data_IF_262099051356
#
_entry.id   IF_262099051356
#
_cell.length_a   1.000
_cell.length_b   1.000
_cell.length_c   1.000
_cell.angle_alpha   90.00
_cell.angle_beta   90.00
_cell.angle_gamma   90.00
#
_symmetry.space_group_name_H-M   'P 1'
#
loop_
_entity.id
_entity.type
_entity.pdbx_description
1 polymer ?
#
# COMPACT_ATOMS: atom_id res chain seq x y z
N UNK A 1 20.68 6.17 12.20
CA UNK A 1 20.08 5.59 11.55
C UNK A 1 18.64 5.71 10.82
N UNK A 2 18.65 5.41 9.84
CA UNK A 2 17.54 6.01 8.77
C UNK A 2 16.26 5.26 9.37
N UNK A 3 14.90 5.90 9.76
CA UNK A 3 13.51 5.07 9.91
C UNK A 3 13.03 4.63 8.23
N UNK A 4 12.75 3.45 8.33
CA UNK A 4 11.76 2.55 7.70
C UNK A 4 9.92 3.37 7.36
N UNK A 5 10.12 3.30 6.15
CA UNK A 5 8.71 3.51 6.03
C UNK A 5 8.06 2.19 5.30
N UNK A 6 7.03 1.59 5.27
CA UNK A 6 6.57 0.55 5.06
C UNK A 6 5.28 1.19 4.01
N UNK A 7 5.75 0.52 2.70
CA UNK A 7 4.67 0.52 1.61
C UNK A 7 3.85 -0.54 1.17
N UNK A 8 2.71 -0.26 1.71
CA UNK A 8 2.31 -1.98 1.54
C UNK A 8 1.02 -2.47 0.62
N UNK A 9 0.83 -2.88 -1.05
CA UNK A 9 0.10 -2.85 -1.75
C UNK A 9 -0.05 -4.85 -2.02
N UNK A 10 -1.70 -4.39 -2.20
CA UNK A 10 -2.53 -5.42 -1.81
C UNK A 10 -2.63 -6.48 -3.04
N UNK A 11 -3.83 -7.47 -3.37
CA UNK A 11 -3.69 -8.14 -4.88
C UNK A 11 -4.52 -7.19 -5.75
N UNK A 12 -3.86 -7.50 -6.90
CA UNK A 12 -3.97 -7.02 -8.04
C UNK A 12 -3.19 -5.69 -8.51
N UNK A 13 -2.48 -5.26 -7.59
CA UNK A 13 -1.68 -3.98 -7.82
C UNK A 13 -0.26 -4.20 -8.44
N UNK A 14 0.25 -5.62 -9.28
CA UNK A 14 0.86 -5.88 -9.63
C UNK A 14 0.96 -5.73 -11.43
N UNK A 15 -0.67 -5.31 -11.80
CA UNK A 15 -1.03 -5.38 -12.69
C UNK A 15 -1.29 -3.86 -12.84
N UNK A 16 -0.93 -2.73 -12.34
CA UNK A 16 -1.01 -1.56 -12.13
C UNK A 16 -0.36 -0.97 -13.78
N UNK A 17 -1.00 -0.65 -14.39
CA UNK A 17 -0.56 0.11 -15.56
C UNK A 17 -0.79 -0.86 -16.65
N UNK A 18 -1.26 -2.39 -16.57
CA UNK A 18 -1.57 -3.12 -17.75
C UNK A 18 -2.99 -3.45 -17.73
N UNK A 19 -3.88 -2.87 -16.93
CA UNK A 19 -5.37 -3.02 -16.97
C UNK A 19 -6.29 -1.91 -17.30
N UNK A 20 -6.52 -1.24 -17.85
CA UNK A 20 -7.52 -0.41 -18.38
C UNK A 20 -7.09 0.90 -18.22
N UNK A 21 -5.87 1.26 -18.79
CA UNK A 21 -4.91 2.43 -18.38
C UNK A 21 -5.32 3.52 -18.89
N UNK A 22 -6.53 3.47 -19.66
CA UNK A 22 -7.60 4.48 -20.18
C UNK A 22 -8.42 4.86 -18.30
N UNK A 23 -8.54 4.31 -17.67
CA UNK A 23 -9.48 4.54 -16.57
C UNK A 23 -8.45 4.73 -15.42
N UNK A 24 -7.14 3.83 -15.28
CA UNK A 24 -6.06 3.61 -14.24
C UNK A 24 -4.51 4.06 -14.34
N UNK A 25 -4.47 4.85 -15.49
CA UNK A 25 -3.45 5.37 -15.70
C UNK A 25 -2.32 4.71 -16.26
N UNK A 26 -1.18 4.52 -16.97
CA UNK A 26 -0.21 3.85 -17.45
C UNK A 26 0.39 3.61 -17.18
N UNK A 27 1.04 4.15 -15.25
CA UNK A 27 1.97 4.21 -14.33
C UNK A 27 2.13 2.63 -14.03
N UNK A 28 2.95 2.39 -13.79
CA UNK A 28 3.21 1.17 -13.35
C UNK A 28 3.71 0.71 -12.03
N UNK A 29 3.30 -0.28 -11.31
CA UNK A 29 3.71 -0.09 -9.84
C UNK A 29 5.26 -0.12 -9.70
N UNK A 30 5.88 -0.44 -10.47
CA UNK A 30 7.44 -0.06 -10.44
C UNK A 30 7.56 1.60 -10.54
N UNK A 31 6.88 1.84 -11.15
CA UNK A 31 7.38 3.49 -11.45
C UNK A 31 6.74 4.15 -10.09
N UNK A 32 5.27 3.85 -9.71
CA UNK A 32 5.46 4.06 -8.62
C UNK A 32 6.03 4.04 -7.09
N UNK A 33 6.49 2.78 -6.82
CA UNK A 33 8.06 2.11 -6.54
C UNK A 33 8.62 3.21 -6.46
N UNK A 34 9.22 3.62 -7.84
CA UNK A 34 10.67 4.66 -8.05
C UNK A 34 10.44 5.85 -7.54
N UNK A 35 8.77 6.99 -7.48
CA UNK A 35 8.50 7.84 -7.57
C UNK A 35 8.77 8.03 -5.46
N UNK A 36 8.56 6.89 -5.31
CA UNK A 36 8.10 6.71 -3.42
C UNK A 36 9.61 6.58 -3.05
N UNK A 37 10.74 5.78 -3.91
CA UNK A 37 12.07 5.75 -3.22
C UNK A 37 12.99 7.03 -3.74
N UNK A 38 12.44 8.33 -4.15
CA UNK A 38 13.12 9.59 -4.79
C UNK A 38 12.34 10.45 -3.50
N UNK A 39 11.39 10.05 -3.22
CA UNK A 39 10.34 10.81 -1.83
C UNK A 39 11.60 10.60 -1.12
N UNK A 40 11.32 9.08 -0.82
CA UNK A 40 11.95 9.09 0.78
C UNK A 40 13.20 9.60 0.65
N UNK A 41 13.73 9.68 -0.13
CA UNK A 41 15.52 10.14 -0.21
C UNK A 41 15.31 11.40 0.12
N UNK A 42 14.31 12.42 -0.10
CA UNK A 42 14.76 14.15 0.36
C UNK A 42 14.08 13.96 2.31
N UNK A 43 13.89 12.94 2.35
CA UNK A 43 13.09 13.04 4.06
C UNK A 43 14.31 11.82 4.99
N UNK A 44 15.28 11.31 3.98
CA UNK A 44 16.24 10.56 5.01
C UNK A 44 15.30 9.13 5.54
N UNK A 45 14.56 8.81 4.67
CA UNK A 45 13.86 7.86 5.25
C UNK A 45 14.41 6.25 4.43
N UNK A 46 14.10 5.19 4.92
CA UNK A 46 14.22 3.42 4.21
C UNK A 46 13.22 3.29 3.64
N UNK A 47 12.95 2.81 2.38
CA UNK A 47 11.60 2.61 2.02
C UNK A 47 11.85 0.88 1.71
N UNK A 48 10.56 0.27 2.09
CA UNK A 48 10.18 -0.92 2.47
C UNK A 48 9.23 -1.15 1.61
N UNK A 49 8.87 -1.43 0.24
CA UNK A 49 7.77 -1.70 -0.60
C UNK A 49 7.80 -2.83 -1.28
N UNK A 50 6.51 -3.31 -0.94
CA UNK A 50 5.90 -4.75 -0.43
C UNK A 50 4.54 -4.66 -1.38
N UNK A 51 4.42 -5.70 -2.63
CA UNK A 51 3.74 -5.95 -3.40
C UNK A 51 3.00 -7.73 -3.35
N UNK A 52 1.50 -8.13 -2.48
CA UNK A 52 1.33 -9.52 -2.66
C UNK A 52 -0.44 -9.56 -2.92
N UNK A 53 -0.21 -10.36 -3.41
CA UNK A 53 -2.10 -10.84 -4.03
C UNK A 53 -2.33 -12.00 -2.26
N UNK A 54 -1.34 -12.56 -1.60
CA UNK A 54 -1.59 -12.95 -0.64
C UNK A 54 -1.93 -12.40 0.54
N UNK A 55 -3.23 -12.24 1.28
CA UNK A 55 -3.33 -11.66 2.28
C UNK A 55 -2.54 -11.85 3.28
N UNK A 56 -2.36 -13.61 3.67
CA UNK A 56 -1.40 -13.37 4.67
C UNK A 56 0.07 -12.98 4.86
N UNK A 57 0.91 -12.37 3.80
CA UNK A 57 1.65 -12.09 3.14
C UNK A 57 1.90 -10.28 4.03
N UNK A 58 0.69 -10.35 3.35
CA UNK A 58 0.29 -8.51 3.28
C UNK A 58 0.45 -8.18 5.10
N UNK A 59 -0.30 -9.53 5.85
CA UNK A 59 -0.44 -9.57 7.01
C UNK A 59 0.64 -9.50 7.55
N UNK A 60 1.91 -10.15 7.68
CA UNK A 60 3.49 -10.50 7.94
C UNK A 60 4.16 -9.35 8.12
N UNK A 61 3.96 -8.61 6.75
CA UNK A 61 4.76 -7.30 6.35
C UNK A 61 3.96 -6.63 7.08
N UNK A 62 3.13 -6.04 7.87
CA UNK A 62 2.44 -5.61 8.88
C UNK A 62 3.27 -5.57 10.13
N UNK A 63 3.38 -6.94 10.64
CA UNK A 63 3.97 -7.53 11.58
C UNK A 63 5.56 -6.99 11.56
N UNK A 64 6.04 -7.18 10.48
CA UNK A 64 7.02 -6.56 10.81
C UNK A 64 7.22 -5.02 10.43
N UNK A 65 6.26 -4.23 10.05
CA UNK A 65 6.55 -2.42 10.34
C UNK A 65 6.38 -2.39 11.71
N UNK A 66 5.17 -3.46 12.13
CA UNK A 66 5.41 -3.58 13.87
C UNK A 66 6.41 -3.22 14.73
N UNK A 67 7.93 -4.23 14.09
CA UNK A 67 8.75 -4.17 14.87
C UNK A 67 9.83 -2.80 14.61
N UNK A 68 9.71 -2.40 12.99
CA UNK A 68 10.88 -1.86 13.03
C UNK A 68 10.48 -0.53 12.14
N UNK A 69 8.96 -0.28 12.00
CA UNK A 69 8.39 0.45 10.56
C UNK A 69 8.05 2.18 11.84
N UNK A 70 8.67 3.49 11.18
CA UNK A 70 8.43 4.46 11.62
C UNK A 70 6.76 4.46 10.88
N UNK A 71 6.16 4.69 9.70
CA UNK A 71 4.86 4.75 9.08
C UNK A 71 4.44 3.44 8.38
N UNK A 72 3.02 3.90 8.24
CA UNK A 72 2.88 2.62 7.66
C UNK A 72 1.89 3.09 6.43
N UNK A 73 2.04 2.70 4.84
CA UNK A 73 0.85 3.32 4.04
C UNK A 73 0.80 1.97 3.46
N UNK A 74 -1.07 1.88 3.51
CA UNK A 74 -1.16 0.54 2.72
C UNK A 74 -2.37 1.24 1.86
N UNK A 75 -1.76 0.35 0.49
CA UNK A 75 -3.30 0.00 -0.65
C UNK A 75 -3.61 -1.33 -0.35
N UNK A 76 -4.82 -1.79 0.02
CA UNK A 76 -4.95 -3.18 0.29
C UNK A 76 -5.74 -3.56 -0.69
N UNK A 77 -6.42 -2.96 -1.75
CA UNK A 77 -7.25 -3.18 -2.78
C UNK A 77 -8.46 -3.32 -2.24
N UNK A 78 -8.93 -4.72 -2.73
CA UNK A 78 -10.37 -5.40 -2.72
C UNK A 78 -10.65 -5.51 -1.07
N UNK A 79 -9.21 -6.40 -0.65
CA UNK A 79 -9.19 -6.72 0.82
C UNK A 79 -9.50 -5.63 2.23
N UNK A 80 -9.68 -4.32 1.15
CA UNK A 80 -10.00 -3.24 2.33
C UNK A 80 -11.53 -3.39 2.94
N UNK A 81 -12.53 -4.08 2.28
CA UNK A 81 -13.67 -4.01 2.27
C UNK A 81 -13.75 -5.10 3.07
N UNK A 82 -12.67 -6.26 2.95
CA UNK A 82 -13.18 -7.66 3.41
C UNK A 82 -12.27 -8.63 4.52
N UNK A 83 -10.95 -7.64 4.67
CA UNK A 83 -10.04 -8.32 5.49
C UNK A 83 -9.87 -8.15 6.96
N UNK A 84 -10.70 -9.02 8.15
CA UNK A 84 -10.60 -8.11 9.18
C UNK A 84 -9.20 -8.85 9.94
N UNK A 85 -8.27 -9.27 9.30
CA UNK A 85 -7.32 -9.81 9.47
C UNK A 85 -5.83 -8.56 9.77
N UNK A 86 -6.06 -7.71 8.40
CA UNK A 86 -5.59 -6.68 8.13
C UNK A 86 -5.98 -5.62 8.99
N UNK A 87 -6.41 -5.19 9.22
CA UNK A 87 -7.04 -4.26 10.11
C UNK A 87 -6.57 -4.59 11.61
N UNK A 88 -7.09 -5.83 11.59
CA UNK A 88 -6.21 -6.24 13.22
C UNK A 88 -4.65 -6.28 13.23
N UNK A 89 -4.28 -6.14 12.37
CA UNK A 89 -2.80 -6.11 11.94
C UNK A 89 -2.45 -4.77 12.57
N UNK A 90 -3.21 -3.84 11.80
CA UNK A 90 -2.98 -2.78 12.01
C UNK A 90 -3.01 -1.85 12.60
N UNK A 91 -3.99 -2.03 13.44
CA UNK A 91 -4.41 -1.76 14.87
C UNK A 91 -3.34 -1.76 16.04
N UNK A 92 -2.66 -2.94 15.55
CA UNK A 92 -1.15 -3.15 16.27
C UNK A 92 -0.37 -2.21 15.85
N UNK A 93 -0.30 -1.36 15.03
CA UNK A 93 0.89 -0.82 14.60
C UNK A 93 0.82 0.75 15.27
N UNK A 94 1.56 1.63 16.22
CA UNK A 94 1.20 2.89 17.07
C UNK A 94 1.25 3.66 16.35
N UNK A 95 2.53 3.73 15.34
CA UNK A 95 2.91 4.93 14.38
C UNK A 95 1.82 5.73 13.10
N UNK A 96 2.10 6.33 12.67
CA UNK A 96 1.18 6.82 11.58
C UNK A 96 0.89 6.03 10.54
N UNK A 97 -0.63 5.78 10.28
CA UNK A 97 -1.05 4.89 9.32
C UNK A 97 -1.63 5.29 8.55
N UNK A 98 -1.29 5.14 6.93
CA UNK A 98 -2.53 6.13 5.92
C UNK A 98 -2.89 4.76 4.96
N UNK A 99 -4.35 4.59 4.89
CA UNK A 99 -4.37 3.53 3.98
C UNK A 99 -5.02 4.61 2.43
N UNK A 100 -4.78 4.32 1.77
CA UNK A 100 -4.61 4.69 0.21
C UNK A 100 -5.47 3.90 -0.68
N UNK A 101 -6.28 4.36 -1.92
CA UNK A 101 -6.73 3.42 -2.79
C UNK A 101 -6.57 3.89 -3.95
N UNK A 102 -5.93 3.50 -4.55
CA UNK A 102 -5.67 3.43 -6.24
C UNK A 102 -7.12 2.81 -6.78
N UNK A 103 -8.18 3.55 -7.55
CA UNK A 103 -9.16 3.06 -8.19
C UNK A 103 -10.25 3.96 -9.26
N UNK A 104 -10.79 3.30 -9.89
CA UNK A 104 -11.85 4.40 -10.78
C UNK A 104 -12.53 5.40 -9.81
N UNK A 105 -12.69 6.67 -10.05
CA UNK A 105 -13.09 7.46 -9.44
C UNK A 105 -14.65 7.06 -9.77
N UNK A 106 -15.48 6.58 -10.70
CA UNK A 106 -16.62 6.09 -10.92
C UNK A 106 -17.17 5.04 -10.21
N UNK A 107 -16.04 4.40 -10.01
CA UNK A 107 -16.35 3.55 -8.93
C UNK A 107 -16.46 3.35 -7.32
N UNK A 108 -15.92 4.48 -7.35
CA UNK A 108 -16.05 5.00 -5.70
C UNK A 108 -17.13 5.32 -5.45
N UNK A 109 -17.34 6.22 -6.76
CA UNK A 109 -19.06 6.88 -6.25
C UNK A 109 -19.78 6.06 -6.43
N UNK A 110 -19.93 5.00 -6.76
CA UNK A 110 -20.73 4.15 -6.92
C UNK A 110 -20.81 3.31 -5.46
N UNK A 111 -19.75 3.06 -4.69
CA UNK A 111 -19.72 2.68 -3.92
C UNK A 111 -20.00 3.76 -2.36
N UNK A 112 -20.31 5.04 -2.40
CA UNK A 112 -20.58 5.61 -1.35
C UNK A 112 -21.57 6.26 -1.71
N UNK A 113 -22.36 6.20 -3.29
CA UNK A 113 -23.83 6.44 -2.61
C UNK A 113 -24.58 5.29 -2.28
#
# INVERSE_FOLDING_TARGET
MKKKLYIINGPNLNLLGKREPEKYGKASLETVKSMCLEKCKGYSLDLHFFQSNVEGELISEIHKAIDDGCGVIINAGALTHTSIGIFGALSMFNGPKIEIHITNVYALSLIHI
#
